data_IF_391051356013
#
_entry.id   IF_391051356013
#
_cell.length_a   1.000
_cell.length_b   1.000
_cell.length_c   1.000
_cell.angle_alpha   90.00
_cell.angle_beta   90.00
_cell.angle_gamma   90.00
#
_symmetry.space_group_name_H-M   'P 1'
#
loop_
_entity.id
_entity.type
_entity.pdbx_description
1 polymer ?
#
# COMPACT_ATOMS: atom_id res chain seq x y z
N UNK A 1 -26.89 -0.79 7.66
CA UNK A 1 -25.85 -0.42 7.37
C UNK A 1 -24.70 -1.39 8.61
N UNK A 2 -25.18 -2.19 9.53
CA UNK A 2 -24.34 -3.38 10.18
C UNK A 2 -24.30 -4.34 9.25
N UNK A 3 -24.43 -4.72 8.72
CA UNK A 3 -24.17 -5.98 8.00
C UNK A 3 -22.35 -5.96 6.95
N UNK A 4 -22.70 -4.40 6.61
CA UNK A 4 -21.53 -3.95 5.78
C UNK A 4 -20.08 -4.16 6.55
N UNK A 5 -20.34 -3.53 7.68
CA UNK A 5 -18.94 -3.93 9.15
C UNK A 5 -18.80 -4.74 9.53
N UNK A 6 -19.59 -6.07 9.90
CA UNK A 6 -19.42 -7.02 10.38
C UNK A 6 -18.76 -8.09 9.19
N UNK A 7 -19.46 -7.92 7.84
CA UNK A 7 -18.36 -8.68 6.62
C UNK A 7 -17.01 -8.22 6.79
N UNK A 8 -16.42 -6.92 7.31
CA UNK A 8 -15.25 -6.14 6.86
C UNK A 8 -14.56 -7.05 8.23
N UNK A 9 -15.03 -7.02 9.12
CA UNK A 9 -14.48 -7.60 10.44
C UNK A 9 -14.18 -9.21 10.46
N UNK A 10 -15.15 -9.84 9.42
CA UNK A 10 -14.65 -11.31 9.04
C UNK A 10 -13.64 -11.41 8.10
N UNK A 11 -13.48 -10.30 7.21
CA UNK A 11 -12.48 -10.50 5.66
C UNK A 11 -11.48 -10.48 6.41
N UNK A 12 -11.15 -9.28 7.96
CA UNK A 12 -9.82 -8.79 8.25
C UNK A 12 -9.00 -10.02 9.17
N UNK A 13 -10.33 -10.78 9.64
CA UNK A 13 -9.68 -12.03 10.69
C UNK A 13 -9.23 -12.68 9.37
N UNK A 14 -9.47 -13.79 8.56
CA UNK A 14 -9.53 -14.39 7.65
C UNK A 14 -8.55 -13.98 7.15
N UNK A 15 -8.25 -12.66 6.31
CA UNK A 15 -6.95 -12.19 5.93
C UNK A 15 -5.27 -12.59 6.79
N UNK A 16 -6.15 -11.86 8.01
CA UNK A 16 -4.70 -11.94 8.75
C UNK A 16 -4.55 -13.67 9.19
N UNK A 17 -4.94 -14.53 9.43
CA UNK A 17 -4.68 -15.53 9.92
C UNK A 17 -3.87 -16.14 8.19
N UNK A 18 -4.30 -15.84 6.95
CA UNK A 18 -3.74 -16.36 5.83
C UNK A 18 -2.46 -15.54 5.95
N UNK A 19 -2.25 -14.42 6.07
CA UNK A 19 -1.44 -13.87 6.35
C UNK A 19 -0.16 -14.30 7.17
N UNK A 20 -0.49 -14.33 8.54
CA UNK A 20 -0.01 -15.29 9.15
C UNK A 20 0.92 -16.59 9.40
N UNK A 21 -0.19 -17.45 7.95
CA UNK A 21 -0.03 -19.35 8.09
C UNK A 21 1.31 -18.71 6.75
N UNK A 22 1.11 -17.33 5.88
CA UNK A 22 1.88 -17.41 4.58
C UNK A 22 2.38 -16.10 4.48
N UNK A 23 3.09 -15.71 5.71
CA UNK A 23 3.82 -14.36 5.35
C UNK A 23 4.99 -13.65 4.37
N UNK A 24 5.31 -14.60 3.58
CA UNK A 24 5.60 -14.11 2.16
C UNK A 24 5.35 -14.26 0.95
N UNK A 25 3.24 -14.41 1.12
CA UNK A 25 2.51 -14.59 -0.07
C UNK A 25 1.73 -13.34 -0.20
N UNK A 26 2.50 -12.62 -0.83
CA UNK A 26 2.17 -10.85 -0.82
C UNK A 26 0.92 -10.59 -0.83
N UNK A 27 0.20 -11.36 -1.75
CA UNK A 27 -1.61 -11.45 -1.74
C UNK A 27 -2.25 -11.47 -0.79
N UNK A 28 -1.96 -12.06 0.58
CA UNK A 28 -2.53 -11.88 1.56
C UNK A 28 -2.35 -11.07 2.55
N UNK A 29 -1.08 -10.62 2.64
CA UNK A 29 -0.76 -9.24 2.90
C UNK A 29 -0.91 -7.91 2.24
N UNK A 30 -1.10 -7.70 1.00
CA UNK A 30 -1.70 -6.93 0.33
C UNK A 30 -3.53 -6.97 0.79
N UNK A 31 -4.06 -7.78 0.69
CA UNK A 31 -5.12 -8.16 0.91
C UNK A 31 -6.28 -8.06 2.39
N UNK A 32 -4.81 -8.25 3.25
CA UNK A 32 -4.92 -7.69 4.38
C UNK A 32 -5.27 -6.00 4.94
N UNK A 33 -4.38 -5.35 4.32
CA UNK A 33 -3.64 -4.23 3.83
C UNK A 33 -4.65 -3.60 3.45
N UNK A 34 -5.83 -4.01 2.24
CA UNK A 34 -6.64 -3.55 2.04
C UNK A 34 -8.22 -3.41 2.58
N UNK A 35 -8.11 -4.40 3.23
CA UNK A 35 -9.50 -4.27 4.51
C UNK A 35 -9.41 -4.14 5.51
N UNK A 36 -7.90 -3.86 6.04
CA UNK A 36 -7.56 -2.58 6.98
C UNK A 36 -7.77 -1.20 6.97
N UNK A 37 -7.78 -0.71 5.50
CA UNK A 37 -7.63 0.38 4.92
C UNK A 37 -9.60 0.82 5.01
N UNK A 38 -10.01 0.25 4.16
CA UNK A 38 -12.02 -0.29 3.88
C UNK A 38 -12.16 0.25 5.72
N UNK A 39 -11.92 -0.92 6.50
CA UNK A 39 -12.38 -0.69 7.95
C UNK A 39 -11.42 0.62 8.23
N UNK A 40 -12.00 1.74 8.68
CA UNK A 40 -11.07 3.05 9.28
C UNK A 40 -9.75 2.72 10.28
N UNK A 41 -8.29 1.98 9.75
CA UNK A 41 -7.82 1.41 10.32
C UNK A 41 -6.49 1.80 9.60
N UNK A 42 -6.39 2.70 9.23
CA UNK A 42 -5.68 3.31 7.97
C UNK A 42 -4.05 2.80 8.83
N UNK A 43 -3.68 3.31 10.16
CA UNK A 43 -2.34 2.52 10.47
C UNK A 43 -2.03 1.42 11.04
N UNK A 44 -2.88 0.46 10.71
CA UNK A 44 -2.82 -0.83 10.79
C UNK A 44 -2.14 -1.27 9.32
N UNK A 45 -3.13 -0.82 8.18
CA UNK A 45 -3.05 -1.17 7.08
C UNK A 45 -1.78 -0.58 6.38
N UNK A 46 -1.14 0.27 6.86
CA UNK A 46 0.30 0.98 6.34
C UNK A 46 1.23 0.07 7.06
N UNK A 47 1.46 -0.52 8.64
CA UNK A 47 1.75 -1.16 9.10
C UNK A 47 2.18 -2.63 8.48
N UNK A 48 0.93 -3.17 8.32
CA UNK A 48 0.81 -4.43 7.34
C UNK A 48 1.61 -4.37 6.06
N UNK A 49 1.10 -3.25 4.85
CA UNK A 49 1.92 -3.17 4.07
C UNK A 49 3.27 -3.01 3.65
N UNK A 50 3.93 -1.76 4.83
CA UNK A 50 5.02 -2.19 5.12
C UNK A 50 5.98 -3.09 5.29
N UNK A 51 5.23 -4.09 6.21
CA UNK A 51 5.65 -5.54 6.54
C UNK A 51 6.08 -6.19 5.23
N UNK A 52 5.28 -6.14 4.33
CA UNK A 52 4.97 -6.93 3.44
C UNK A 52 6.00 -6.48 1.89
N UNK A 53 6.62 -5.24 1.71
CA UNK A 53 7.53 -4.20 1.41
C UNK A 53 8.48 -5.24 1.73
N UNK A 54 8.71 -5.40 2.95
CA UNK A 54 10.18 -5.58 3.76
C UNK A 54 10.23 -6.90 3.49
N UNK A 55 9.74 -8.21 3.34
CA UNK A 55 9.83 -9.58 3.04
C UNK A 55 9.28 -9.86 1.74
N UNK A 56 8.68 -8.78 0.47
CA UNK A 56 8.49 -9.16 -0.94
C UNK A 56 9.03 -8.12 -1.13
N UNK A 57 10.09 -7.42 -1.55
CA UNK A 57 10.64 -6.16 -1.85
C UNK A 57 10.32 -6.25 -3.81
N UNK A 58 10.21 -7.60 -4.65
CA UNK A 58 10.24 -7.89 -5.77
C UNK A 58 8.87 -7.31 -6.44
N UNK A 59 7.69 -7.10 -5.47
CA UNK A 59 6.12 -7.30 -5.65
C UNK A 59 5.95 -5.77 -5.62
N UNK A 60 5.53 -5.13 -6.69
CA UNK A 60 4.82 -3.72 -6.57
C UNK A 60 3.65 -3.54 -6.56
N UNK A 61 3.03 -4.70 -6.46
CA UNK A 61 1.36 -4.18 -6.12
C UNK A 61 1.33 -3.49 -4.22
N UNK A 62 2.04 -3.95 -3.31
CA UNK A 62 1.81 -3.33 -1.86
C UNK A 62 2.21 -2.21 -1.92
N UNK A 63 3.66 -1.44 -2.96
CA UNK A 63 3.78 -0.32 -2.60
C UNK A 63 2.73 0.71 -3.63
N UNK A 64 2.05 0.24 -4.68
CA UNK A 64 1.07 0.72 -5.29
C UNK A 64 -0.37 1.33 -4.84
N UNK A 65 -0.59 0.20 -3.60
CA UNK A 65 -1.91 0.36 -2.40
C UNK A 65 -1.08 1.39 -1.38
N UNK A 66 -0.07 1.06 -0.86
CA UNK A 66 0.31 2.23 0.13
C UNK A 66 0.55 3.41 -0.11
N UNK A 67 1.00 3.66 -1.22
CA UNK A 67 1.04 5.28 -2.04
C UNK A 67 -0.21 6.08 -2.43
N UNK A 68 -1.36 4.82 -3.04
CA UNK A 68 -2.95 5.36 -2.26
C UNK A 68 -3.39 5.57 -1.60
N UNK A 69 -2.88 4.69 -0.40
CA UNK A 69 -3.51 5.21 0.94
C UNK A 69 -3.09 6.28 1.41
N UNK A 70 -1.52 6.55 1.26
CA UNK A 70 -0.85 7.82 1.01
C UNK A 70 -1.52 9.37 1.16
N UNK A 71 -1.53 9.26 -0.46
CA UNK A 71 -2.61 10.07 -1.03
C UNK A 71 -3.77 10.43 -0.70
N UNK A 72 -5.02 9.42 -0.31
CA UNK A 72 -6.44 9.39 0.05
C UNK A 72 -6.30 9.99 1.61
N UNK A 73 -5.29 9.91 2.79
CA UNK A 73 -4.77 10.26 3.78
C UNK A 73 -4.55 11.59 3.91
N UNK A 74 -3.82 12.61 2.66
CA UNK A 74 -3.43 13.86 2.59
C UNK A 74 -1.69 13.60 3.27
N UNK A 75 -0.91 12.55 2.84
CA UNK A 75 0.23 12.22 3.43
C UNK A 75 0.83 12.34 2.31
N UNK A 76 0.97 13.42 1.56
CA UNK A 76 1.34 13.62 0.19
C UNK A 76 3.20 13.45 0.25
N UNK A 77 3.61 13.52 1.08
CA UNK A 77 4.90 13.62 1.45
C UNK A 77 5.52 11.93 1.33
N UNK A 78 4.87 11.33 2.58
CA UNK A 78 5.01 9.49 2.69
C UNK A 78 4.92 9.16 1.23
N UNK A 79 3.96 9.53 0.35
CA UNK A 79 3.60 9.01 -0.89
C UNK A 79 4.33 9.06 -1.58
N UNK A 80 5.46 10.29 -1.91
CA UNK A 80 6.38 10.84 -2.86
C UNK A 80 7.35 10.05 -2.40
N UNK A 81 8.06 10.06 -1.39
CA UNK A 81 8.96 8.75 -0.50
C UNK A 81 8.85 7.75 -1.06
N UNK A 82 7.90 7.28 -1.12
CA UNK A 82 7.93 5.52 -1.29
C UNK A 82 7.78 5.28 -3.06
N UNK A 83 7.27 6.71 -3.44
CA UNK A 83 7.61 6.42 -4.86
C UNK A 83 9.03 6.37 -5.51
N UNK A 84 9.46 7.13 -4.51
CA UNK A 84 11.29 7.36 -5.04
C UNK A 84 11.94 6.32 -4.69
N UNK A 85 11.53 5.62 -3.45
CA UNK A 85 11.82 4.36 -3.14
C UNK A 85 12.18 3.63 -4.36
N UNK A 86 10.89 3.04 -4.50
CA UNK A 86 10.33 2.05 -5.54
C UNK A 86 11.04 2.67 -6.97
N UNK A 87 10.88 3.64 -7.34
CA UNK A 87 11.60 3.84 -8.86
C UNK A 87 12.74 3.67 -8.98
N UNK A 88 13.61 3.86 -7.92
CA UNK A 88 15.17 3.04 -7.64
C UNK A 88 15.31 2.09 -7.11
N UNK A 89 14.29 1.29 -7.09
CA UNK A 89 14.33 -0.48 -6.54
C UNK A 89 14.65 -1.31 -7.28
N UNK A 90 16.24 -1.81 -6.59
CA UNK A 90 16.61 -2.72 -7.80
C UNK A 90 16.10 -3.65 -7.60
N UNK A 91 14.98 -3.88 -7.35
CA UNK A 91 13.76 -5.62 -7.32
C UNK A 91 12.95 -5.48 -7.90
N UNK A 92 12.60 -4.04 -8.23
CA UNK A 92 11.14 -4.04 -9.02
C UNK A 92 11.66 -4.02 -10.27
N UNK A 93 11.06 -4.76 -11.22
CA UNK A 93 11.19 -4.61 -13.15
C UNK A 93 11.12 -3.02 -13.34
N UNK A 94 11.84 -3.40 -14.61
CA UNK A 94 12.16 -1.97 -14.98
C UNK A 94 10.45 -0.73 -15.40
N UNK A 95 9.63 -1.40 -16.06
CA UNK A 95 8.13 -1.24 -16.37
C UNK A 95 7.26 -0.94 -14.81
N UNK A 96 7.97 -1.37 -13.74
CA UNK A 96 7.12 -0.93 -12.11
C UNK A 96 7.66 0.35 -12.04
N UNK A 97 9.63 0.36 -12.24
CA UNK A 97 9.99 1.57 -11.85
C UNK A 97 9.75 2.90 -12.35
N UNK A 98 9.34 2.80 -13.15
CA UNK A 98 9.02 3.74 -14.52
C UNK A 98 7.70 4.03 -13.83
N UNK A 99 6.47 3.26 -13.74
CA UNK A 99 5.37 3.45 -13.03
C UNK A 99 5.43 4.33 -11.90
N UNK A 100 6.35 4.15 -10.78
CA UNK A 100 6.40 4.60 -9.74
C UNK A 100 6.84 5.75 -10.21
N UNK A 101 8.22 6.25 -10.67
CA UNK A 101 8.55 7.46 -11.30
C UNK A 101 7.65 8.51 -11.82
N UNK A 102 6.70 7.92 -12.52
CA UNK A 102 5.47 8.72 -13.58
C UNK A 102 4.22 9.45 -12.43
N UNK A 103 4.45 8.30 -11.46
CA UNK A 103 3.28 8.52 -10.08
C UNK A 103 4.25 9.73 -9.18
N UNK A 104 5.47 9.95 -8.66
CA UNK A 104 5.77 10.91 -8.21
C UNK A 104 5.88 12.06 -8.81
N UNK A 105 6.11 12.24 -10.02
CA UNK A 105 6.14 13.25 -11.73
C UNK A 105 4.75 14.15 -11.09
N UNK A 106 3.81 13.52 -10.52
CA UNK A 106 2.53 13.48 -10.83
C UNK A 106 2.42 14.70 -9.34
N UNK A 107 2.55 13.76 -8.31
CA UNK A 107 2.88 14.25 -6.91
C UNK A 107 3.44 15.37 -6.59
N UNK A 108 4.63 15.73 -7.15
CA UNK A 108 5.28 17.09 -7.25
C UNK A 108 5.07 18.00 -7.99
N UNK A 109 3.95 17.63 -9.18
CA UNK A 109 3.54 18.53 -10.02
C UNK A 109 2.00 19.45 -9.14
N UNK A 110 1.16 18.51 -8.51
CA UNK A 110 0.00 18.65 -7.67
C UNK A 110 0.55 19.86 -6.79
N UNK A 111 1.56 19.74 -5.92
CA UNK A 111 2.06 20.52 -5.20
C UNK A 111 2.10 21.90 -5.43
N UNK A 112 2.81 22.09 -6.51
CA UNK A 112 3.01 23.05 -7.09
C UNK A 112 1.86 23.76 -7.55
N UNK A 113 0.79 23.26 -7.47
CA UNK A 113 -0.39 23.70 -8.19
C UNK A 113 -1.32 24.57 -6.94
N UNK A 114 -1.00 23.87 -5.53
CA UNK A 114 -1.85 24.30 -4.55
C UNK A 114 -0.96 25.33 -3.77
N UNK A 115 0.25 25.96 -4.35
CA UNK A 115 1.16 27.17 -3.91
C UNK A 115 0.32 28.24 -4.49
#
# INVERSE_FOLDING_TARGET
>A
LAAGRKNLDEAILWCRRAYDLRPHETKYGYTLGFYLYQKPNADESIRVLRQVIEREPADASPYALLAEIYERLGRLDDAKSLCERAATSRTLSPADRQRFEARLAELLKARKRRE
#
